data_IF_067486705739
#
_entry.id   IF_067486705739
#
_cell.length_a   1.000
_cell.length_b   1.000
_cell.length_c   1.000
_cell.angle_alpha   90.00
_cell.angle_beta   90.00
_cell.angle_gamma   90.00
#
_symmetry.space_group_name_H-M   'P 1'
#
loop_
_entity.id
_entity.type
_entity.pdbx_description
1 polymer ?
#
# COMPACT_ATOMS: atom_id res chain seq x y z
N UNK A 1 -19.54 9.58 -58.28
CA UNK A 1 -19.05 8.54 -57.85
C UNK A 1 -17.87 8.36 -56.99
N UNK A 2 -18.25 9.66 -56.18
CA UNK A 2 -17.03 10.29 -55.10
C UNK A 2 -17.39 10.12 -53.75
N UNK A 3 -19.36 10.20 -53.90
CA UNK A 3 -19.75 9.99 -52.29
C UNK A 3 -19.93 9.08 -51.60
N UNK A 4 -19.91 8.13 -52.55
CA UNK A 4 -20.04 6.69 -51.79
C UNK A 4 -18.64 6.11 -51.23
N UNK A 5 -17.70 6.58 -51.11
CA UNK A 5 -16.55 6.43 -50.63
C UNK A 5 -16.37 7.12 -49.21
N UNK A 6 -16.81 8.03 -49.05
CA UNK A 6 -16.85 9.03 -47.99
C UNK A 6 -17.66 8.18 -46.27
N UNK A 7 -19.29 7.56 -47.10
CA UNK A 7 -19.69 7.08 -46.19
C UNK A 7 -19.60 6.08 -45.85
N UNK A 8 -18.83 5.15 -46.20
CA UNK A 8 -18.64 3.92 -46.42
C UNK A 8 -17.18 3.93 -44.86
N UNK A 9 -16.16 4.80 -45.51
CA UNK A 9 -15.51 5.16 -43.86
C UNK A 9 -15.38 5.26 -42.59
N UNK A 10 -16.67 6.44 -42.89
CA UNK A 10 -17.34 6.55 -41.77
C UNK A 10 -18.15 5.93 -40.82
N UNK A 11 -18.60 4.90 -41.45
CA UNK A 11 -19.11 3.76 -41.41
C UNK A 11 -18.58 2.57 -40.39
N UNK A 12 -17.36 2.49 -40.97
CA UNK A 12 -16.08 1.48 -40.53
C UNK A 12 -15.66 1.84 -39.58
N UNK A 13 -15.38 3.15 -39.00
CA UNK A 13 -14.91 4.18 -38.43
C UNK A 13 -15.72 3.80 -36.93
N UNK A 14 -16.67 3.97 -37.40
CA UNK A 14 -17.96 4.14 -35.95
C UNK A 14 -18.44 2.49 -35.48
N UNK A 15 -18.14 1.36 -36.35
CA UNK A 15 -18.06 0.29 -35.65
C UNK A 15 -17.05 -0.31 -35.43
N UNK A 16 -15.73 0.42 -35.72
CA UNK A 16 -14.62 0.00 -35.23
C UNK A 16 -14.56 0.38 -33.57
N UNK A 17 -14.85 1.31 -33.73
CA UNK A 17 -15.04 2.07 -31.98
C UNK A 17 -16.04 1.31 -31.50
N UNK A 18 -17.42 0.86 -31.48
CA UNK A 18 -18.53 0.02 -30.97
C UNK A 18 -17.79 -1.12 -30.27
N UNK A 19 -16.92 -1.80 -31.57
CA UNK A 19 -16.38 -3.07 -31.24
C UNK A 19 -15.27 -3.08 -29.77
N UNK A 20 -14.66 -1.91 -29.72
CA UNK A 20 -13.62 -1.71 -28.67
C UNK A 20 -13.80 -1.07 -27.48
N UNK A 21 -14.98 -0.74 -27.66
CA UNK A 21 -15.82 -1.07 -26.19
C UNK A 21 -16.20 -1.83 -25.06
N UNK A 22 -16.98 -2.71 -25.68
CA UNK A 22 -17.81 -3.61 -25.12
C UNK A 22 -16.14 -5.05 -24.79
N UNK A 23 -14.64 -4.29 -25.43
CA UNK A 23 -13.46 -5.17 -24.62
C UNK A 23 -13.13 -4.50 -23.77
N UNK A 24 -13.33 -3.54 -23.16
CA UNK A 24 -12.94 -2.10 -21.90
C UNK A 24 -13.81 -2.75 -21.05
N UNK A 25 -15.01 -3.60 -21.14
CA UNK A 25 -16.25 -3.64 -20.26
C UNK A 25 -15.28 -5.00 -19.84
N UNK A 26 -15.07 -6.30 -20.65
CA UNK A 26 -14.49 -7.58 -19.92
C UNK A 26 -13.74 -7.05 -19.00
N UNK A 27 -12.94 -6.09 -19.27
CA UNK A 27 -11.91 -5.53 -17.95
C UNK A 27 -12.66 -5.35 -16.65
N UNK A 28 -13.34 -4.55 -16.36
CA UNK A 28 -14.04 -4.59 -15.53
C UNK A 28 -14.60 -5.33 -14.85
N UNK A 29 -15.26 -6.28 -15.91
CA UNK A 29 -15.81 -7.91 -15.46
C UNK A 29 -14.89 -8.93 -14.81
N UNK A 30 -13.62 -8.68 -15.21
CA UNK A 30 -12.57 -9.67 -14.20
C UNK A 30 -12.59 -8.94 -13.13
N UNK A 31 -12.46 -7.62 -13.15
CA UNK A 31 -12.14 -6.96 -12.00
C UNK A 31 -12.68 -6.89 -10.93
N UNK A 32 -14.18 -7.03 -11.56
CA UNK A 32 -15.52 -7.34 -10.27
C UNK A 32 -15.33 -8.61 -9.88
N UNK A 33 -15.02 -9.66 -10.42
CA UNK A 33 -14.59 -11.37 -10.07
C UNK A 33 -13.81 -11.43 -9.35
N UNK A 34 -12.57 -10.84 -9.51
CA UNK A 34 -11.22 -10.77 -8.48
C UNK A 34 -11.56 -9.75 -7.16
N UNK A 35 -12.28 -8.64 -7.24
CA UNK A 35 -12.48 -7.88 -6.42
C UNK A 35 -13.81 -8.56 -5.04
N UNK A 36 -14.76 -9.36 -5.76
CA UNK A 36 -15.77 -9.86 -4.89
C UNK A 36 -15.50 -11.40 -4.42
N UNK A 37 -14.31 -11.83 -5.19
CA UNK A 37 -13.94 -13.15 -5.31
C UNK A 37 -15.03 -14.44 -5.50
N UNK A 38 -15.82 -14.13 -6.66
CA UNK A 38 -16.97 -14.89 -7.65
C UNK A 38 -16.10 -15.66 -8.59
N UNK A 39 -16.50 -16.96 -8.54
CA UNK A 39 -16.42 -18.36 -9.35
C UNK A 39 -17.09 -17.94 -10.61
N UNK A 40 -16.48 -18.40 -11.60
CA UNK A 40 -17.16 -17.88 -12.86
C UNK A 40 -17.92 -19.44 -12.92
N UNK A 41 -19.31 -19.23 -12.73
CA UNK A 41 -19.94 -20.84 -12.91
C UNK A 41 -21.09 -20.22 -14.26
N UNK A 42 -21.21 -19.25 -14.73
CA UNK A 42 -21.81 -19.51 -16.09
C UNK A 42 -21.60 -17.76 -16.80
N UNK A 43 -22.98 -17.11 -16.65
CA UNK A 43 -22.54 -15.66 -17.21
C UNK A 43 -22.04 -14.38 -16.23
N UNK A 44 -21.54 -13.79 -16.67
CA UNK A 44 -21.16 -12.35 -15.45
C UNK A 44 -22.40 -11.72 -15.00
N UNK A 45 -23.22 -11.65 -15.60
CA UNK A 45 -24.75 -10.99 -14.90
C UNK A 45 -25.44 -12.37 -13.90
N UNK A 46 -25.03 -13.15 -14.33
CA UNK A 46 -25.74 -14.71 -13.43
C UNK A 46 -25.15 -14.69 -11.67
N UNK A 47 -23.66 -14.70 -12.10
CA UNK A 47 -22.72 -15.28 -11.49
C UNK A 47 -22.73 -13.42 -10.16
N UNK A 48 -22.74 -12.14 -10.95
CA UNK A 48 -22.75 -11.16 -10.12
C UNK A 48 -24.19 -10.88 -9.20
N UNK A 49 -25.23 -11.54 -10.05
CA UNK A 49 -26.83 -11.83 -9.28
C UNK A 49 -26.69 -12.67 -8.38
N UNK A 50 -25.89 -13.87 -8.30
CA UNK A 50 -25.91 -14.67 -7.61
C UNK A 50 -24.94 -14.08 -5.95
N UNK A 51 -23.98 -13.39 -6.18
CA UNK A 51 -23.23 -13.10 -5.51
C UNK A 51 -24.39 -11.85 -4.81
N UNK A 52 -24.85 -10.99 -5.11
CA UNK A 52 -25.43 -9.90 -4.61
C UNK A 52 -26.71 -10.67 -3.86
N UNK A 53 -26.91 -12.18 -3.77
CA UNK A 53 -28.17 -12.57 -3.62
C UNK A 53 -27.22 -13.17 -2.35
N UNK A 54 -26.09 -13.69 -2.01
CA UNK A 54 -25.29 -14.13 -1.34
C UNK A 54 -25.08 -12.79 0.61
N UNK A 55 -24.88 -14.10 1.50
CA UNK A 55 -24.44 -13.54 3.02
C UNK A 55 -23.25 -13.30 2.69
N UNK A 56 -22.08 -13.29 1.92
CA UNK A 56 -20.77 -12.72 1.60
C UNK A 56 -20.94 -11.00 0.94
N UNK A 57 -22.42 -11.03 -0.47
CA UNK A 57 -22.09 -9.63 -0.42
C UNK A 57 -22.59 -8.73 1.22
N UNK A 58 -23.98 -9.15 1.40
CA UNK A 58 -24.29 -8.64 3.29
C UNK A 58 -22.85 -8.20 4.05
N UNK A 59 -22.50 -9.29 3.92
CA UNK A 59 -21.11 -9.04 4.73
C UNK A 59 -19.68 -8.04 4.43
N UNK A 60 -20.06 -8.14 2.96
CA UNK A 60 -18.74 -7.39 2.52
C UNK A 60 -19.56 -5.55 2.38
N UNK A 61 -20.78 -5.61 2.55
CA UNK A 61 -21.47 -4.20 2.69
C UNK A 61 -21.16 -3.56 4.15
N UNK A 62 -21.40 -5.05 4.95
CA UNK A 62 -21.16 -4.27 6.37
C UNK A 62 -19.86 -4.04 6.92
N UNK A 63 -18.97 -4.64 6.08
CA UNK A 63 -17.41 -4.26 6.44
C UNK A 63 -17.04 -3.15 5.85
N UNK A 64 -17.37 -2.16 4.70
CA UNK A 64 -17.41 -1.28 4.24
C UNK A 64 -16.53 -1.32 3.21
N UNK A 65 -16.36 -2.91 2.59
CA UNK A 65 -15.72 -3.17 1.50
C UNK A 65 -16.13 -2.16 0.00
N UNK A 66 -17.09 -2.07 -0.05
CA UNK A 66 -18.03 -0.86 -1.20
C UNK A 66 -17.63 0.39 -1.14
N UNK A 67 -16.55 1.18 -0.52
CA UNK A 67 -16.21 2.31 -0.24
C UNK A 67 -17.50 3.41 0.59
N UNK A 68 -18.26 2.94 0.96
CA UNK A 68 -19.50 3.93 1.98
C UNK A 68 -20.45 3.20 0.83
N UNK A 69 -21.10 3.24 0.13
CA UNK A 69 -22.21 2.99 -0.87
C UNK A 69 -21.84 2.49 -2.35
N UNK A 70 -22.82 1.58 -2.47
CA UNK A 70 -22.53 0.73 -4.18
C UNK A 70 -24.46 1.49 -4.76
N UNK A 71 -24.32 1.40 -5.85
CA UNK A 71 -25.58 1.46 -6.64
C UNK A 71 -25.67 0.16 -7.62
N UNK A 72 -26.35 -0.32 -7.80
CA UNK A 72 -27.16 -1.55 -8.40
C UNK A 72 -28.17 -1.40 -9.56
N UNK A 73 -28.37 -1.29 -10.86
CA UNK A 73 -29.75 -0.91 -11.54
C UNK A 73 -30.56 -2.13 -11.75
N UNK A 74 -31.48 -2.08 -11.29
CA UNK A 74 -32.88 -3.47 -11.77
C UNK A 74 -33.59 -2.61 -12.61
N UNK A 75 -33.50 -3.52 -13.39
CA UNK A 75 -34.82 -3.20 -14.36
C UNK A 75 -34.57 -1.76 -14.89
N UNK A 76 -33.28 -0.94 -14.79
CA UNK A 76 -33.19 0.38 -15.08
C UNK A 76 -33.48 0.94 -13.94
N UNK A 77 -34.10 1.07 -12.75
CA UNK A 77 -34.14 1.99 -11.43
C UNK A 77 -32.65 1.65 -10.48
N UNK A 78 -31.95 2.47 -10.41
CA UNK A 78 -31.01 2.66 -9.61
C UNK A 78 -31.47 2.05 -8.35
N UNK A 79 -30.57 1.40 -7.65
CA UNK A 79 -30.65 0.93 -5.93
C UNK A 79 -30.06 1.15 -5.16
N UNK A 80 -29.31 2.06 -4.58
CA UNK A 80 -28.24 2.34 -3.89
C UNK A 80 -28.27 2.05 -2.53
N UNK A 81 -27.19 1.37 -2.06
CA UNK A 81 -27.01 0.40 -0.90
C UNK A 81 -25.42 1.06 0.30
N UNK A 82 -26.37 1.78 1.02
CA UNK A 82 -24.99 1.76 1.99
C UNK A 82 -24.28 1.22 2.98
N UNK A 83 -23.27 1.60 3.87
CA UNK A 83 -23.06 0.98 5.08
C UNK A 83 -23.85 0.71 6.39
N UNK A 84 -25.02 2.19 6.81
CA UNK A 84 -25.84 2.44 7.13
C UNK A 84 -27.65 1.30 7.31
N UNK A 85 -27.12 0.62 6.34
CA UNK A 85 -28.22 -0.16 5.53
C UNK A 85 -29.16 -0.93 6.64
N UNK A 86 -30.30 -0.88 6.96
CA UNK A 86 -31.34 -1.73 7.81
C UNK A 86 -31.73 -2.96 7.22
N UNK A 87 -31.69 -4.30 7.93
CA UNK A 87 -32.27 -5.20 7.73
C UNK A 87 -33.44 -5.53 6.40
N UNK A 88 -34.64 -4.75 6.97
CA UNK A 88 -35.66 -4.57 6.25
C UNK A 88 -35.18 -4.30 4.91
N UNK A 89 -34.23 -3.13 4.90
CA UNK A 89 -34.19 -2.67 3.34
C UNK A 89 -33.16 -3.69 2.70
N UNK A 90 -32.26 -4.56 3.31
CA UNK A 90 -31.63 -6.01 2.56
C UNK A 90 -32.27 -6.72 2.08
N UNK A 91 -33.74 -6.66 2.81
CA UNK A 91 -34.75 -7.92 2.20
C UNK A 91 -35.32 -7.23 1.35
N UNK A 92 -35.75 -6.18 0.92
CA UNK A 92 -36.65 -4.82 0.24
C UNK A 92 -35.85 -5.16 -1.36
N UNK A 93 -34.29 -5.02 -1.06
CA UNK A 93 -33.84 -5.53 -2.25
C UNK A 93 -33.25 -6.53 -3.13
N UNK A 94 -33.03 -7.77 -1.71
CA UNK A 94 -32.78 -9.02 -1.87
C UNK A 94 -34.41 -9.56 -2.99
N UNK A 95 -35.54 -9.01 -2.60
CA UNK A 95 -36.61 -9.33 -3.30
C UNK A 95 -36.69 -8.87 -4.71
N UNK A 96 -36.18 -7.71 -5.32
CA UNK A 96 -36.06 -6.91 -6.37
C UNK A 96 -35.08 -7.74 -7.35
N UNK A 97 -33.62 -8.12 -6.83
CA UNK A 97 -33.16 -9.00 -7.12
C UNK A 97 -34.00 -10.45 -7.75
N UNK A 98 -34.35 -10.97 -6.83
CA UNK A 98 -35.27 -12.18 -7.04
C UNK A 98 -36.05 -12.44 -8.37
N UNK A 99 -36.62 -10.92 -8.44
CA UNK A 99 -37.75 -10.43 -9.52
C UNK A 99 -37.17 -10.58 -10.52
N UNK A 100 -35.70 -10.60 -10.82
CA UNK A 100 -35.28 -10.08 -12.25
C UNK A 100 -34.40 -11.50 -12.29
N UNK A 101 -34.30 -12.13 -13.66
CA UNK A 101 -34.10 -13.24 -13.92
C UNK A 101 -32.58 -13.51 -13.94
N UNK A 102 -32.39 -12.21 -14.93
CA UNK A 102 -30.95 -11.51 -15.34
C UNK A 102 -30.76 -10.04 -15.19
N UNK A 103 -29.40 -9.86 -14.03
CA UNK A 103 -29.04 -8.12 -14.43
C UNK A 103 -28.40 -7.87 -15.60
N UNK A 104 -29.43 -6.40 -15.79
CA UNK A 104 -28.62 -5.44 -16.99
C UNK A 104 -27.62 -4.73 -16.67
N UNK A 105 -26.31 -4.66 -16.39
CA UNK A 105 -25.22 -4.31 -16.66
C UNK A 105 -24.77 -3.38 -17.45
N UNK A 106 -25.27 -1.76 -17.81
CA UNK A 106 -24.64 -0.84 -18.22
C UNK A 106 -23.45 -0.63 -18.24
N UNK A 107 -22.71 0.17 -19.22
CA UNK A 107 -21.50 0.65 -18.80
C UNK A 107 -21.41 2.00 -18.00
N UNK A 108 -22.60 2.80 -17.66
CA UNK A 108 -23.07 3.23 -16.14
C UNK A 108 -22.71 2.82 -14.86
N UNK A 109 -23.33 1.39 -15.08
CA UNK A 109 -23.42 0.64 -13.65
C UNK A 109 -21.68 0.58 -13.56
N UNK A 110 -21.04 0.22 -14.45
CA UNK A 110 -19.88 -0.16 -14.40
C UNK A 110 -18.90 1.06 -13.60
N UNK A 111 -19.32 2.23 -14.22
CA UNK A 111 -18.35 3.61 -13.81
C UNK A 111 -18.86 3.77 -12.57
N UNK A 112 -20.11 4.11 -12.10
CA UNK A 112 -20.47 3.95 -10.79
C UNK A 112 -19.83 2.90 -9.91
N UNK A 113 -20.34 1.97 -10.11
CA UNK A 113 -19.70 0.86 -9.36
C UNK A 113 -18.32 1.06 -8.56
N UNK A 114 -17.43 0.98 -9.87
CA UNK A 114 -16.07 0.99 -9.94
C UNK A 114 -15.40 2.50 -9.18
N UNK A 115 -16.20 3.88 -9.42
CA UNK A 115 -15.91 4.93 -8.17
C UNK A 115 -16.24 4.94 -7.07
N UNK A 116 -17.34 3.84 -6.44
CA UNK A 116 -17.78 3.52 -5.18
C UNK A 116 -16.87 2.66 -4.83
N UNK A 117 -15.70 1.70 -5.51
CA UNK A 117 -14.94 0.89 -5.16
C UNK A 117 -13.39 1.56 -4.48
N UNK A 118 -12.82 1.36 -3.51
CA UNK A 118 -11.60 2.10 -2.78
C UNK A 118 -10.73 1.60 -3.51
N UNK A 119 -10.05 0.55 -4.52
CA UNK A 119 -9.44 0.41 -5.36
C UNK A 119 -9.64 1.09 -6.57
N UNK A 120 -8.65 2.36 -6.77
CA UNK A 120 -8.75 3.64 -7.83
C UNK A 120 -8.08 2.76 -8.88
N UNK A 121 -7.81 1.44 -8.85
CA UNK A 121 -6.62 1.44 -9.92
C UNK A 121 -7.26 0.43 -11.51
N UNK A 122 -8.39 -0.12 -11.10
CA UNK A 122 -9.37 -0.96 -11.81
C UNK A 122 -10.07 0.35 -12.68
N UNK A 123 -10.64 0.92 -11.98
CA UNK A 123 -11.65 2.32 -12.74
C UNK A 123 -10.52 3.30 -13.80
N UNK A 124 -8.85 3.60 -13.25
CA UNK A 124 -8.13 3.88 -13.89
C UNK A 124 -7.47 2.88 -15.17
N UNK A 125 -7.44 1.84 -15.42
CA UNK A 125 -7.53 0.92 -16.28
C UNK A 125 -7.75 0.91 -17.09
N UNK A 126 -9.78 0.66 -16.62
CA UNK A 126 -10.50 1.22 -17.83
C UNK A 126 -10.72 2.89 -18.90
N UNK A 127 -10.08 3.73 -17.88
CA UNK A 127 -10.19 4.86 -18.46
C UNK A 127 -9.25 4.97 -19.49
N UNK A 128 -7.86 4.41 -19.03
CA UNK A 128 -6.92 3.95 -19.66
C UNK A 128 -6.86 3.18 -21.16
N UNK A 129 -7.84 2.01 -20.63
CA UNK A 129 -8.42 1.39 -22.02
C UNK A 129 -8.70 1.95 -22.76
N UNK A 130 -10.01 2.70 -22.84
CA UNK A 130 -10.88 3.86 -23.41
C UNK A 130 -9.97 4.49 -24.16
N UNK A 131 -8.89 4.97 -23.10
CA UNK A 131 -7.84 6.52 -24.19
C UNK A 131 -6.96 5.57 -24.82
N UNK A 132 -6.76 4.32 -24.62
CA UNK A 132 -5.95 3.56 -25.71
C UNK A 132 -6.91 3.02 -26.62
N UNK A 133 -7.83 2.69 -27.18
CA UNK A 133 -8.61 2.34 -27.85
C UNK A 133 -9.21 3.54 -28.54
N UNK A 134 -9.43 4.80 -28.42
CA UNK A 134 -9.21 5.80 -28.76
C UNK A 134 -7.98 7.17 -29.75
N UNK A 135 -6.89 6.52 -29.39
CA UNK A 135 -5.84 6.65 -29.81
C UNK A 135 -4.65 6.15 -30.81
N UNK A 136 -4.95 6.51 -32.34
CA UNK A 136 -5.31 6.36 -33.70
C UNK A 136 -3.30 6.16 -33.73
N UNK A 137 -2.54 6.51 -32.38
CA UNK A 137 -1.39 6.88 -33.03
C UNK A 137 -0.40 5.36 -32.96
N UNK A 138 -1.70 5.21 -31.76
CA UNK A 138 -0.16 3.88 -31.27
C UNK A 138 -0.80 2.32 -32.13
N UNK A 139 0.22 1.84 -32.33
CA UNK A 139 -0.17 0.55 -32.59
C UNK A 139 0.84 -0.86 -32.10
N UNK A 140 0.49 -1.91 -32.45
CA UNK A 140 1.39 -2.93 -31.80
C UNK A 140 1.12 -2.97 -30.52
N UNK A 141 1.46 -3.88 -29.71
CA UNK A 141 1.55 -4.30 -28.15
C UNK A 141 1.58 -3.22 -27.19
N UNK A 142 0.66 -2.84 -26.42
CA UNK A 142 0.24 -1.65 -25.65
C UNK A 142 0.15 -1.86 -24.23
N UNK A 143 1.26 -1.56 -23.66
CA UNK A 143 1.16 -1.65 -21.77
C UNK A 143 0.08 -1.03 -20.89
N UNK A 144 -1.17 -1.36 -20.78
CA UNK A 144 -1.84 -0.96 -19.76
C UNK A 144 -1.36 -0.80 -18.46
N UNK A 145 -2.61 0.01 -17.59
CA UNK A 145 -1.92 0.02 -16.06
C UNK A 145 -2.34 -1.83 -15.30
N UNK A 146 -1.20 -2.39 -14.66
CA UNK A 146 -0.94 -3.20 -14.42
C UNK A 146 -2.28 -3.08 -12.91
N UNK A 147 -2.91 -4.28 -12.46
CA UNK A 147 -3.71 -4.26 -11.47
C UNK A 147 -3.32 -4.77 -10.48
N UNK A 148 -2.58 -4.44 -9.64
CA UNK A 148 -1.40 -5.17 -8.50
C UNK A 148 -2.66 -5.17 -7.09
N UNK A 149 -2.35 -6.14 -6.36
CA UNK A 149 -3.03 -6.22 -5.07
C UNK A 149 -1.90 -7.13 -4.34
N UNK A 150 -2.18 -7.85 -3.22
CA UNK A 150 -1.57 -8.24 -1.98
C UNK A 150 -1.43 -9.83 -2.61
N UNK A 151 -2.12 -10.19 -3.01
CA UNK A 151 -1.75 -11.63 -3.64
C UNK A 151 -1.83 -12.26 -5.07
N UNK A 152 -2.57 -10.96 -5.70
CA UNK A 152 -2.10 -11.30 -7.36
C UNK A 152 -1.52 -9.94 -8.33
N UNK A 153 -1.54 -10.09 -9.14
CA UNK A 153 -1.09 -9.21 -10.73
C UNK A 153 -1.69 -9.11 -11.57
N UNK A 154 -2.82 -8.61 -12.29
CA UNK A 154 -3.28 -8.89 -13.29
C UNK A 154 -2.78 -7.90 -14.12
N UNK A 155 -1.86 -8.54 -15.12
CA UNK A 155 -1.01 -7.85 -16.61
C UNK A 155 -3.00 -6.95 -17.17
N UNK A 156 -2.31 -6.31 -17.96
CA UNK A 156 -3.39 -5.80 -18.89
C UNK A 156 -2.63 -5.04 -19.90
N UNK A 157 -2.99 -5.97 -21.19
CA UNK A 157 -2.05 -6.24 -22.64
C UNK A 157 -3.37 -5.74 -23.54
N UNK A 158 -3.15 -4.37 -24.23
CA UNK A 158 -3.60 -4.29 -25.64
C UNK A 158 -2.80 -4.74 -26.99
N UNK A 159 -3.55 -5.17 -27.72
CA UNK A 159 -2.73 -5.12 -29.00
C UNK A 159 -3.69 -4.25 -29.87
N UNK A 160 -2.74 -3.55 -30.97
CA UNK A 160 -3.94 -2.39 -32.08
C UNK A 160 -3.03 -2.77 -33.33
N UNK A 161 -3.94 -3.53 -34.29
CA UNK A 161 -3.19 -3.73 -35.60
C UNK A 161 -2.57 -2.50 -36.31
N UNK A 162 -2.14 -2.57 -37.12
CA UNK A 162 -1.20 -1.38 -37.78
C UNK A 162 -2.09 -1.21 -38.66
N UNK A 163 -2.65 -1.73 -39.49
CA UNK A 163 -3.67 -1.31 -40.54
C UNK A 163 -5.24 -2.30 -39.94
N UNK A 164 -6.47 -1.67 -40.48
CA UNK A 164 -8.00 -2.84 -40.98
C UNK A 164 -7.49 -3.56 -41.16
N UNK A 165 -7.89 -5.24 -40.87
CA UNK A 165 -7.69 -6.19 -41.34
C UNK A 165 -6.60 -6.76 -41.06
N UNK A 166 -5.62 -6.41 -40.64
CA UNK A 166 -4.58 -7.10 -39.79
C UNK A 166 -4.86 -8.46 -39.03
N UNK A 167 -4.22 -9.66 -39.18
CA UNK A 167 -4.54 -10.60 -38.84
C UNK A 167 -4.33 -10.64 -37.30
N UNK A 168 -4.82 -11.26 -36.27
CA UNK A 168 -4.58 -11.53 -34.68
C UNK A 168 -3.29 -11.90 -34.58
N UNK A 169 -2.42 -11.47 -33.85
CA UNK A 169 -0.83 -12.24 -33.84
C UNK A 169 -1.13 -13.36 -33.05
N UNK A 170 -0.09 -14.29 -33.44
CA UNK A 170 -0.45 -15.91 -33.26
C UNK A 170 1.48 -15.93 -32.08
N UNK A 171 1.28 -16.31 -30.99
CA UNK A 171 1.75 -16.54 -29.88
C UNK A 171 3.06 -17.43 -30.01
N UNK A 172 3.88 -16.85 -30.13
CA UNK A 172 5.43 -17.87 -30.12
C UNK A 172 6.18 -17.79 -29.18
N UNK A 173 6.07 -17.17 -28.18
CA UNK A 173 6.39 -18.01 -26.51
C UNK A 173 5.44 -16.91 -25.59
N UNK A 174 5.30 -17.53 -24.34
CA UNK A 174 4.58 -16.59 -23.17
C UNK A 174 4.94 -16.96 -22.30
N UNK A 175 5.44 -16.37 -21.44
CA UNK A 175 5.95 -16.86 -19.93
C UNK A 175 5.32 -15.84 -19.04
N UNK A 176 5.44 -15.72 -17.63
CA UNK A 176 5.87 -15.42 -16.02
C UNK A 176 6.30 -15.86 -15.42
N UNK A 177 7.32 -14.95 -15.19
CA UNK A 177 8.55 -15.19 -14.25
C UNK A 177 7.88 -14.96 -12.54
N UNK A 178 8.03 -14.98 -11.50
CA UNK A 178 8.53 -16.63 -11.26
C UNK A 178 7.55 -17.58 -12.12
N UNK A 179 8.20 -18.78 -12.54
CA UNK A 179 7.39 -20.16 -13.72
C UNK A 179 6.41 -20.28 -12.06
N UNK A 180 5.48 -20.71 -12.44
CA UNK A 180 3.85 -21.13 -12.01
C UNK A 180 3.30 -19.86 -11.25
N UNK A 181 3.21 -18.66 -11.36
CA UNK A 181 2.80 -17.75 -10.68
C UNK A 181 1.23 -17.83 -11.31
N UNK A 182 1.65 -18.61 -12.96
CA UNK A 182 -0.45 -17.74 -13.83
C UNK A 182 -0.96 -18.67 -13.18
N UNK A 183 -2.34 -17.34 -12.65
CA UNK A 183 -3.29 -18.24 -12.36
C UNK A 183 -4.34 -18.15 -13.31
N UNK A 184 -4.49 -17.43 -13.98
CA UNK A 184 -5.59 -17.29 -15.33
C UNK A 184 -5.00 -16.37 -16.90
N UNK A 185 -5.24 -16.53 -17.71
CA UNK A 185 -4.55 -16.24 -19.35
C UNK A 185 -3.32 -16.70 -19.74
N UNK A 186 -2.89 -18.06 -19.38
CA UNK A 186 -2.07 -18.61 -20.11
C UNK A 186 -2.35 -18.48 -21.75
N UNK A 187 -1.38 -18.56 -22.29
CA UNK A 187 -1.40 -18.80 -23.75
C UNK A 187 -0.49 -19.92 -24.45
N UNK A 188 -1.16 -20.88 -25.33
CA UNK A 188 -0.13 -21.72 -25.52
C UNK A 188 0.45 -21.14 -26.83
N UNK A 189 1.85 -21.79 -27.43
CA UNK A 189 2.22 -21.47 -28.54
C UNK A 189 1.40 -21.81 -29.76
N UNK A 190 1.90 -21.00 -30.67
CA UNK A 190 0.70 -21.37 -31.98
C UNK A 190 -0.56 -20.97 -31.65
N UNK A 191 -1.46 -20.70 -30.48
CA UNK A 191 -2.51 -19.80 -30.52
C UNK A 191 -2.17 -19.03 -31.09
N UNK A 192 -3.48 -18.14 -31.98
CA UNK A 192 -3.84 -17.17 -32.11
C UNK A 192 -4.92 -16.17 -31.21
N UNK A 193 -4.45 -15.06 -30.99
CA UNK A 193 -5.08 -13.91 -29.64
C UNK A 193 -6.62 -14.20 -30.48
N UNK A 194 -7.13 -13.88 -29.80
CA UNK A 194 -8.95 -13.79 -29.51
C UNK A 194 -9.57 -12.82 -29.40
N UNK A 195 -8.75 -11.67 -28.93
CA UNK A 195 -9.38 -10.42 -28.69
C UNK A 195 -8.18 -9.62 -28.67
N UNK A 196 -8.23 -8.02 -28.36
CA UNK A 196 -7.79 -7.04 -28.66
C UNK A 196 -7.44 -6.51 -27.46
N UNK A 197 -7.63 -7.05 -26.51
CA UNK A 197 -7.63 -6.85 -25.12
C UNK A 197 -7.42 -8.22 -24.19
N UNK A 198 -6.24 -8.48 -23.67
CA UNK A 198 -5.80 -9.85 -22.89
C UNK A 198 -5.29 -9.36 -21.39
N UNK A 199 -5.90 -10.00 -20.24
CA UNK A 199 -5.65 -10.20 -19.03
C UNK A 199 -4.96 -11.15 -18.47
N UNK A 200 -3.70 -11.30 -18.07
CA UNK A 200 -3.21 -12.09 -17.33
C UNK A 200 -3.05 -12.15 -15.95
N UNK A 201 -3.50 -12.88 -15.05
CA UNK A 201 -3.37 -12.72 -13.62
C UNK A 201 -2.47 -13.90 -13.58
N UNK A 202 -1.22 -13.04 -12.30
CA UNK A 202 -0.16 -14.04 -11.91
C UNK A 202 -0.62 -13.73 -10.05
N UNK A 203 -0.10 -15.04 -9.86
CA UNK A 203 0.13 -14.85 -7.84
C UNK A 203 1.34 -14.15 -8.15
N UNK A 204 1.37 -13.15 -6.91
CA UNK A 204 1.86 -12.19 -6.61
C UNK A 204 3.07 -12.71 -5.22
N UNK A 205 4.18 -12.87 -5.54
CA UNK A 205 5.23 -12.86 -4.75
C UNK A 205 5.48 -11.07 -4.33
N UNK A 206 5.79 -10.93 -3.32
CA UNK A 206 5.71 -9.34 -2.29
C UNK A 206 7.53 -8.90 -2.16
N UNK A 207 8.41 -10.46 -2.46
CA UNK A 207 9.80 -10.02 -2.12
C UNK A 207 10.16 -10.88 -3.61
N UNK A 208 9.46 -10.93 -5.04
CA UNK A 208 10.26 -10.80 -6.00
C UNK A 208 9.12 -10.27 -7.11
N UNK A 209 10.25 -9.66 -8.33
CA UNK A 209 9.65 -9.26 -9.23
C UNK A 209 8.50 -10.21 -10.01
N UNK A 210 7.71 -9.40 -10.71
CA UNK A 210 6.92 -10.48 -11.61
C UNK A 210 7.18 -9.70 -12.67
N UNK A 211 7.48 -10.92 -13.94
CA UNK A 211 7.61 -10.50 -15.22
C UNK A 211 7.01 -11.15 -15.98
N UNK A 212 6.04 -10.01 -16.94
CA UNK A 212 5.32 -11.21 -17.89
C UNK A 212 6.25 -11.07 -19.84
N UNK A 213 6.35 -11.64 -20.05
CA UNK A 213 6.89 -11.74 -21.62
C UNK A 213 5.88 -13.05 -22.21
N UNK A 214 5.54 -11.73 -23.76
CA UNK A 214 4.29 -12.20 -24.94
C UNK A 214 5.33 -12.19 -26.00
N UNK A 215 5.65 -13.31 -26.72
CA UNK A 215 6.41 -12.89 -28.11
C UNK A 215 5.62 -13.30 -28.90
N UNK A 216 5.02 -12.76 -29.98
CA UNK A 216 4.16 -13.28 -31.30
C UNK A 216 4.65 -13.05 -32.85
N UNK A 217 4.33 -13.34 -33.79
CA UNK A 217 4.88 -12.93 -35.07
C UNK A 217 4.82 -11.40 -35.48
N UNK A 218 4.00 -10.57 -34.36
CA UNK A 218 3.57 -9.25 -34.70
C UNK A 218 4.68 -8.41 -34.19
N UNK A 219 5.56 -9.24 -32.70
CA UNK A 219 6.08 -8.16 -31.91
C UNK A 219 6.23 -9.13 -30.57
N UNK A 220 6.61 -8.28 -29.93
CA UNK A 220 7.29 -8.92 -28.11
C UNK A 220 6.33 -7.87 -27.14
N UNK A 221 6.01 -8.28 -25.96
CA UNK A 221 6.07 -7.85 -24.84
C UNK A 221 6.20 -8.28 -23.85
N UNK A 222 6.68 -7.15 -22.92
CA UNK A 222 6.90 -7.24 -21.41
C UNK A 222 6.25 -6.63 -20.77
N UNK A 223 6.28 -6.96 -19.58
CA UNK A 223 5.47 -5.67 -18.59
C UNK A 223 5.71 -6.34 -17.32
N UNK A 224 6.40 -5.61 -16.20
CA UNK A 224 7.16 -6.00 -14.80
C UNK A 224 5.99 -5.32 -13.86
N UNK A 225 5.80 -6.27 -12.96
CA UNK A 225 5.49 -5.58 -11.51
C UNK A 225 6.50 -5.87 -10.69
N UNK A 226 6.90 -4.95 -10.17
CA UNK A 226 8.11 -4.65 -8.96
C UNK A 226 7.85 -5.26 -7.59
N UNK A 227 8.46 -6.36 -7.26
CA UNK A 227 8.28 -6.67 -5.17
C UNK A 227 8.50 -5.68 -4.34
N UNK A 228 6.90 -5.78 -3.92
CA UNK A 228 7.19 -4.87 -2.51
C UNK A 228 8.44 -4.81 -1.95
N UNK A 229 8.96 -6.01 -1.38
CA UNK A 229 10.10 -5.78 -0.26
C UNK A 229 11.55 -4.89 -1.76
N UNK A 230 11.39 -4.99 -3.27
CA UNK A 230 12.28 -4.04 -3.50
C UNK A 230 12.70 -2.88 -3.16
N UNK A 231 13.99 -2.82 -2.44
CA UNK A 231 14.34 -1.35 -2.05
C UNK A 231 14.53 -0.24 -3.31
N UNK A 232 14.44 -0.56 -4.12
CA UNK A 232 14.52 0.11 -5.53
C UNK A 232 13.52 1.04 -5.79
N UNK A 233 12.33 0.68 -5.34
CA UNK A 233 11.30 1.72 -5.14
C UNK A 233 12.30 3.32 -3.85
N UNK A 234 12.66 3.75 -4.69
CA UNK A 234 13.68 4.97 -3.42
C UNK A 234 12.50 6.05 -3.15
N UNK A 235 11.34 5.33 -3.14
CA UNK A 235 9.80 6.45 -2.11
C UNK A 235 10.45 5.42 -0.80
N UNK A 236 10.56 4.40 -0.82
CA UNK A 236 9.66 3.71 0.41
C UNK A 236 11.39 3.55 1.36
N UNK A 237 10.75 4.53 2.88
CA UNK A 237 11.75 4.41 3.58
C UNK A 237 12.07 3.04 4.49
N UNK A 238 13.52 2.55 4.72
CA UNK A 238 14.00 1.48 5.71
C UNK A 238 12.99 0.87 6.86
N UNK A 239 12.57 -0.15 6.44
CA UNK A 239 11.91 -1.01 7.94
C UNK A 239 12.53 -0.53 9.55
N UNK A 240 12.06 -0.09 10.27
CA UNK A 240 12.21 0.65 10.99
C UNK A 240 12.61 2.05 11.69
N UNK A 241 12.49 2.75 10.48
CA UNK A 241 12.25 4.68 10.16
C UNK A 241 11.27 4.92 10.84
N UNK A 242 11.88 5.78 11.89
CA UNK A 242 11.40 6.45 13.01
C UNK A 242 11.25 8.07 12.49
N UNK A 243 10.19 8.59 12.54
CA UNK A 243 9.61 9.90 11.74
C UNK A 243 8.48 10.81 12.95
N UNK A 244 9.20 12.29 12.86
CA UNK A 244 8.42 13.33 13.59
C UNK A 244 7.31 13.83 13.03
N UNK A 245 6.45 13.49 13.50
CA UNK A 245 4.86 14.87 12.35
C UNK A 245 4.25 15.45 13.31
N UNK A 246 4.09 16.64 12.77
CA UNK A 246 3.20 17.20 14.00
C UNK A 246 1.42 17.12 13.56
N UNK A 247 1.09 16.15 12.94
CA UNK A 247 -0.19 15.61 12.52
C UNK A 247 -0.47 14.88 13.92
N UNK A 248 -1.81 14.55 13.89
CA UNK A 248 -2.36 13.52 14.79
C UNK A 248 -2.84 12.06 14.31
N UNK A 249 -2.54 11.39 14.26
CA UNK A 249 -2.65 10.05 13.96
C UNK A 249 -3.87 10.04 12.36
N UNK A 250 -5.05 10.41 12.87
CA UNK A 250 -5.43 10.59 11.88
C UNK A 250 -5.51 10.79 10.81
N UNK A 251 -4.77 12.48 11.06
CA UNK A 251 -4.93 13.41 9.74
C UNK A 251 -3.34 12.77 8.97
N UNK A 252 -2.38 12.15 9.96
CA UNK A 252 -0.87 11.54 9.61
C UNK A 252 -1.37 10.28 8.46
N UNK A 253 -2.64 10.00 8.93
CA UNK A 253 -3.06 8.30 8.27
C UNK A 253 -3.59 8.42 6.46
N UNK A 254 -4.26 9.60 6.81
CA UNK A 254 -4.86 10.20 5.61
C UNK A 254 -4.20 10.55 4.78
N UNK A 255 -2.83 11.55 5.37
CA UNK A 255 -1.79 12.59 4.64
C UNK A 255 -0.84 10.99 4.15
N UNK A 256 -0.70 10.44 4.79
CA UNK A 256 0.29 9.04 4.09
C UNK A 256 -0.21 7.98 3.35
N UNK A 257 -1.32 7.96 3.29
CA UNK A 257 -2.21 6.77 2.90
C UNK A 257 -1.76 5.42 3.65
N UNK A 258 -1.96 5.24 5.11
CA UNK A 258 -1.18 4.80 5.77
C UNK A 258 -1.99 3.21 5.63
N UNK A 259 -3.05 3.64 5.95
CA UNK A 259 -3.83 2.24 5.72
C UNK A 259 -4.97 1.87 4.59
N UNK A 260 -4.01 2.31 3.65
CA UNK A 260 -4.95 1.93 2.05
C UNK A 260 -5.09 0.79 2.07
N UNK A 261 -4.36 -0.27 2.32
CA UNK A 261 -4.58 -1.42 2.36
C UNK A 261 -4.65 -2.96 3.40
N UNK A 262 -5.19 -1.80 4.59
CA UNK A 262 -5.82 -2.32 5.56
C UNK A 262 -7.41 -2.19 5.55
N UNK A 263 -8.30 -3.70 5.71
CA UNK A 263 -9.46 -3.69 5.73
C UNK A 263 -10.04 -2.30 6.27
N UNK A 264 -11.30 -1.93 6.02
CA UNK A 264 -12.07 -0.85 6.16
C UNK A 264 -11.09 0.59 7.02
N UNK A 265 -9.93 0.68 6.33
CA UNK A 265 -9.17 1.86 6.20
C UNK A 265 -8.61 1.83 7.28
N UNK A 266 -8.69 0.91 8.53
CA UNK A 266 -8.28 1.15 10.41
C UNK A 266 -6.79 0.24 10.19
N UNK A 267 -6.13 1.16 10.97
CA UNK A 267 -4.67 0.55 11.42
C UNK A 267 -4.46 -0.84 11.85
N UNK A 268 -3.74 -1.41 11.54
CA UNK A 268 -3.43 -2.99 11.58
C UNK A 268 -2.19 -3.54 11.62
N UNK A 269 -1.07 -3.56 12.34
CA UNK A 269 0.25 -4.48 12.72
C UNK A 269 0.79 -5.17 11.49
N UNK A 270 -0.52 -5.79 10.49
CA UNK A 270 -0.20 -6.30 9.26
C UNK A 270 0.03 -5.34 8.08
N UNK A 271 -0.65 -4.50 7.96
CA UNK A 271 -1.27 -3.92 6.62
C UNK A 271 -0.86 -2.38 6.45
N UNK A 272 -0.71 -1.67 7.99
CA UNK A 272 -0.18 -0.44 7.97
C UNK A 272 0.92 0.38 7.97
N UNK A 273 1.68 1.04 6.97
CA UNK A 273 3.09 1.33 6.83
C UNK A 273 3.29 1.57 8.07
N UNK A 274 2.56 2.74 8.98
CA UNK A 274 3.38 3.35 10.23
C UNK A 274 2.91 2.73 10.98
N UNK A 275 3.25 3.10 12.30
CA UNK A 275 2.61 2.82 13.67
C UNK A 275 2.85 3.76 14.23
N UNK A 276 2.31 4.33 15.56
CA UNK A 276 2.83 5.59 16.76
C UNK A 276 3.90 4.59 17.42
N UNK A 277 4.88 5.49 17.89
CA UNK A 277 5.70 4.48 18.83
C UNK A 277 5.34 4.45 20.48
N UNK A 278 4.17 4.15 20.24
CA UNK A 278 3.61 4.28 21.90
C UNK A 278 3.84 2.84 22.95
N UNK A 279 4.66 2.18 22.31
CA UNK A 279 4.67 0.52 23.03
C UNK A 279 3.39 -0.47 22.69
N UNK A 280 2.60 -0.01 21.62
CA UNK A 280 1.54 -1.01 21.04
C UNK A 280 1.97 -1.78 20.51
N UNK A 281 1.54 -3.49 20.44
CA UNK A 281 1.83 -4.42 19.65
C UNK A 281 1.21 -4.60 18.49
N UNK A 282 2.30 -4.99 17.78
CA UNK A 282 2.63 -5.25 16.24
C UNK A 282 2.69 -6.64 15.83
N UNK A 283 2.13 -7.86 16.32
CA UNK A 283 2.78 -8.99 16.33
C UNK A 283 2.59 -9.42 14.35
N UNK A 284 3.81 -10.42 14.13
CA UNK A 284 3.28 -10.50 12.98
C UNK A 284 3.91 -9.89 11.88
N UNK A 285 4.15 -8.43 11.88
CA UNK A 285 4.80 -7.19 11.32
C UNK A 285 6.06 -7.62 10.56
N UNK A 286 6.27 -6.92 9.36
CA UNK A 286 7.86 -7.57 8.94
C UNK A 286 8.84 -6.35 10.17
N UNK A 287 8.39 -5.32 10.78
CA UNK A 287 9.34 -4.95 11.93
C UNK A 287 9.49 -6.13 12.88
N UNK A 288 8.29 -6.79 13.38
CA UNK A 288 8.30 -7.82 14.31
C UNK A 288 9.72 -8.69 14.18
N UNK A 289 9.21 -9.17 13.09
CA UNK A 289 9.70 -10.33 12.20
C UNK A 289 11.67 -10.12 11.83
N UNK A 290 12.00 -8.21 11.98
CA UNK A 290 13.31 -7.94 11.68
C UNK A 290 13.85 -7.89 12.46
N UNK A 291 12.99 -6.84 13.82
CA UNK A 291 13.80 -6.87 14.84
C UNK A 291 14.05 -7.42 15.95
N UNK A 292 13.31 -8.80 15.92
CA UNK A 292 12.77 -9.83 16.35
C UNK A 292 11.73 -9.14 18.21
N UNK A 293 11.28 -8.38 17.92
CA UNK A 293 10.47 -7.55 18.76
C UNK A 293 8.98 -7.40 18.60
N UNK A 294 8.40 -7.96 19.26
CA UNK A 294 6.14 -7.95 19.00
C UNK A 294 5.80 -6.69 19.18
N UNK A 295 6.60 -5.69 19.63
CA UNK A 295 5.62 -4.40 20.36
C UNK A 295 6.70 -2.94 19.00
N UNK A 296 6.43 -2.02 18.98
CA UNK A 296 6.80 -0.87 18.80
C UNK A 296 7.64 -0.14 19.97
N UNK A 297 8.75 0.63 19.87
CA UNK A 297 9.09 1.35 21.39
C UNK A 297 8.29 2.03 21.52
N UNK A 298 8.62 2.40 22.94
CA UNK A 298 7.43 3.64 23.32
C UNK A 298 8.55 4.90 23.48
N UNK A 299 8.31 5.76 22.67
CA UNK A 299 9.17 7.13 22.47
C UNK A 299 8.79 8.25 23.19
N UNK A 300 7.49 8.29 24.07
CA UNK A 300 6.78 9.21 24.14
C UNK A 300 7.23 10.11 25.68
N UNK A 301 7.81 10.80 25.30
CA UNK A 301 8.71 11.84 26.43
C UNK A 301 10.50 11.91 26.32
N UNK A 302 10.89 10.34 25.67
CA UNK A 302 12.09 10.34 25.57
C UNK A 302 13.01 11.18 24.61
N UNK A 303 14.64 11.49 24.75
CA UNK A 303 15.23 11.76 23.66
C UNK A 303 15.74 10.25 23.06
N UNK A 304 16.07 10.67 21.44
CA UNK A 304 16.73 9.74 20.66
C UNK A 304 18.71 10.23 21.04
N UNK A 305 18.89 8.90 20.75
CA UNK A 305 20.32 9.00 21.53
C UNK A 305 21.52 8.10 20.64
N UNK A 306 22.39 8.31 20.21
CA UNK A 306 23.53 7.30 19.10
C UNK A 306 24.13 6.51 19.48
N UNK A 307 23.92 5.04 19.42
CA UNK A 307 25.38 4.05 19.44
C UNK A 307 26.71 4.67 19.49
N UNK A 308 27.64 4.07 20.69
CA UNK A 308 28.85 4.46 20.07
C UNK A 308 29.56 3.42 19.04
N UNK A 309 28.83 2.49 18.16
CA UNK A 309 29.40 1.55 17.45
C UNK A 309 28.42 1.46 16.42
N UNK A 310 28.33 1.44 15.34
CA UNK A 310 27.60 1.30 14.54
C UNK A 310 27.71 0.31 12.95
N UNK A 311 28.96 -0.56 12.53
CA UNK A 311 29.58 -1.30 12.11
C UNK A 311 30.43 -1.75 12.72
N UNK A 312 30.26 -3.20 13.24
CA UNK A 312 31.57 -3.73 13.87
C UNK A 312 32.73 -4.18 12.63
N UNK A 313 32.39 -4.30 11.95
CA UNK A 313 33.35 -4.33 10.46
C UNK A 313 34.19 -3.70 9.65
N UNK A 314 33.93 -2.31 10.21
CA UNK A 314 34.08 -1.04 9.83
C UNK A 314 34.44 0.04 10.92
N UNK A 315 36.04 -0.07 11.17
CA UNK A 315 36.67 0.92 12.25
C UNK A 315 36.45 2.27 11.94
N UNK A 316 35.79 2.85 12.70
CA UNK A 316 35.68 4.29 12.34
C UNK A 316 37.26 5.00 13.28
N UNK A 317 37.52 6.47 13.21
CA UNK A 317 38.50 7.13 14.42
C UNK A 317 37.56 7.40 15.23
N UNK A 318 38.21 6.57 16.33
CA UNK A 318 37.09 7.31 17.77
C UNK A 318 37.02 8.27 17.92
N UNK A 319 36.11 8.62 18.55
CA UNK A 319 35.31 9.74 18.79
C UNK A 319 35.56 10.46 19.88
N UNK A 320 35.64 11.61 20.12
CA UNK A 320 36.07 12.82 21.60
C UNK A 320 35.52 11.90 22.69
N UNK A 321 36.34 11.94 23.92
CA UNK A 321 35.18 11.21 24.81
C UNK A 321 33.74 11.89 25.35
N UNK A 322 34.06 13.32 25.04
CA UNK A 322 33.12 14.38 25.71
C UNK A 322 31.76 14.08 24.76
N UNK A 323 31.84 13.64 23.06
CA UNK A 323 30.89 13.02 22.12
C UNK A 323 30.04 11.89 22.60
N UNK A 324 31.22 10.68 22.85
CA UNK A 324 30.52 9.07 23.00
C UNK A 324 29.42 9.03 24.46
N UNK A 325 28.42 8.52 23.99
CA UNK A 325 27.72 7.85 25.00
C UNK A 325 28.57 7.43 26.12
N UNK A 326 28.52 7.64 27.48
CA UNK A 326 29.70 7.13 28.49
C UNK A 326 29.05 5.75 29.27
N UNK A 327 28.16 5.19 28.59
CA UNK A 327 27.83 3.82 28.55
C UNK A 327 27.93 3.21 27.04
N UNK A 328 28.36 1.53 26.93
CA UNK A 328 27.85 1.09 25.67
C UNK A 328 26.26 0.57 25.61
N UNK A 329 25.97 0.59 25.12
CA UNK A 329 24.01 0.66 24.52
C UNK A 329 23.92 0.04 23.97
N UNK A 330 22.79 -1.04 24.05
CA UNK A 330 22.48 -1.74 22.35
C UNK A 330 21.06 -0.74 21.87
N UNK A 331 20.99 -1.17 20.64
CA UNK A 331 19.26 -0.49 19.84
C UNK A 331 18.57 -1.00 20.98
N UNK A 332 17.83 0.39 20.99
CA UNK A 332 16.63 0.57 21.70
C UNK A 332 16.85 0.36 23.35
N UNK A 333 17.44 0.19 23.92
CA UNK A 333 17.92 0.31 25.43
C UNK A 333 17.26 1.51 25.65
N UNK A 334 16.56 1.66 26.87
CA UNK A 334 16.31 3.30 27.88
C UNK A 334 17.39 3.44 28.43
N UNK A 335 17.96 4.66 28.83
CA UNK A 335 18.74 5.15 29.75
C UNK A 335 17.82 6.28 30.48
N UNK A 336 17.69 6.13 31.74
CA UNK A 336 17.08 7.12 32.52
C UNK A 336 17.49 8.68 32.84
N UNK A 337 16.91 9.24 33.27
CA UNK A 337 17.46 10.76 33.70
C UNK A 337 18.86 10.61 34.65
N UNK A 338 19.91 11.17 34.65
CA UNK A 338 20.61 10.99 35.42
C UNK A 338 21.38 12.44 35.86
N UNK A 339 22.42 12.64 36.74
CA UNK A 339 22.71 14.04 37.25
C UNK A 339 24.54 13.93 37.45
N UNK A 340 25.26 14.59 36.11
CA UNK A 340 26.76 14.39 36.98
C UNK A 340 27.04 14.69 38.04
N UNK A 341 27.98 13.58 38.66
CA UNK A 341 28.63 14.21 39.94
C UNK A 341 29.14 15.66 40.09
N UNK A 342 29.19 16.58 40.59
CA UNK A 342 29.57 18.13 40.66
C UNK A 342 29.65 18.33 42.03
N UNK A 343 30.34 18.94 42.61
CA UNK A 343 30.90 19.65 43.49
C UNK A 343 30.59 21.01 43.57
N UNK A 344 30.42 22.00 44.53
CA UNK A 344 29.82 23.52 45.15
C UNK A 344 31.40 23.93 45.85
N UNK A 345 32.82 24.89 45.97
CA UNK A 345 33.18 25.39 46.82
C UNK A 345 32.37 26.50 47.33
N UNK A 346 32.23 26.27 48.59
CA UNK A 346 31.50 27.72 49.09
C UNK A 346 32.15 28.21 50.29
N UNK A 347 32.95 29.03 50.00
CA UNK A 347 33.64 29.98 50.64
C UNK A 347 33.39 30.19 51.95
N UNK A 348 33.90 29.39 53.18
CA UNK A 348 33.32 30.17 54.68
C UNK A 348 34.52 30.98 55.53
N UNK A 349 33.78 31.96 56.08
CA UNK A 349 34.61 32.77 56.79
C UNK A 349 34.95 32.77 58.37
N UNK A 350 35.53 32.01 59.01
CA UNK A 350 35.51 31.55 60.65
C UNK A 350 35.52 32.71 61.17
N UNK A 351 34.42 32.84 62.16
CA UNK A 351 34.57 33.24 63.68
C UNK A 351 33.29 32.39 64.39
N UNK A 352 33.28 32.22 65.90
CA UNK A 352 32.94 31.10 66.34
C UNK A 352 31.54 31.86 67.17
N UNK A 353 30.91 31.68 66.89
CA UNK A 353 29.26 31.48 68.15
C UNK A 353 28.44 30.62 67.38
N UNK A 354 27.83 29.42 68.49
CA UNK A 354 27.33 28.82 68.18
C UNK A 354 25.69 29.04 68.86
N UNK A 355 24.83 29.67 67.59
CA UNK A 355 23.71 29.98 67.99
C UNK A 355 22.85 30.54 66.82
N UNK A 356 21.80 29.89 66.02
CA UNK A 356 20.64 30.24 65.87
C UNK A 356 20.20 31.81 64.96
N UNK A 357 20.08 31.77 63.57
CA UNK A 357 19.72 30.59 62.73
C UNK A 357 20.67 31.15 61.20
N UNK A 358 19.56 30.36 60.14
CA UNK A 358 20.63 30.19 58.73
C UNK A 358 21.93 30.49 58.48
N UNK A 359 21.93 30.27 56.88
CA UNK A 359 23.40 30.60 56.37
C UNK A 359 24.95 30.26 56.96
N UNK A 360 25.22 29.51 56.74
CA UNK A 360 26.68 28.80 56.29
C UNK A 360 27.91 29.58 55.76
N UNK A 361 27.55 30.66 55.57
CA UNK A 361 28.49 31.80 54.99
C UNK A 361 29.59 32.17 55.73
N UNK A 362 30.37 30.89 56.00
CA UNK A 362 30.75 31.29 57.35
C UNK A 362 32.00 30.75 57.97
N UNK A 363 32.60 29.78 57.68
CA UNK A 363 33.74 28.70 58.32
C UNK A 363 34.39 27.94 57.54
N UNK A 364 35.81 28.60 57.76
CA UNK A 364 36.76 27.13 56.61
C UNK A 364 37.28 26.43 57.50
N UNK A 365 36.25 25.19 57.16
CA UNK A 365 36.14 24.15 57.52
C UNK A 365 36.61 23.40 56.79
N UNK A 366 37.02 22.19 56.09
CA UNK A 366 36.80 20.78 55.25
C UNK A 366 35.30 20.07 55.47
N UNK A 367 34.75 20.20 54.96
CA UNK A 367 33.39 19.77 54.93
C UNK A 367 33.41 18.65 53.93
N UNK A 368 32.88 17.34 54.59
CA UNK A 368 32.00 16.36 53.70
C UNK A 368 30.82 16.96 52.94
N UNK A 369 32.59 16.44 51.55
CA UNK A 369 31.30 16.48 50.15
C UNK A 369 30.78 15.49 50.31
N UNK A 370 29.71 15.99 50.29
CA UNK A 370 27.96 14.97 49.65
C UNK A 370 28.66 14.34 48.72
N UNK A 371 29.10 13.09 48.92
CA UNK A 371 29.44 11.94 48.19
C UNK A 371 27.97 11.44 47.98
N UNK A 372 26.95 12.30 47.33
CA UNK A 372 26.08 11.05 46.52
C UNK A 372 26.92 10.84 45.23
N UNK A 373 26.80 9.36 44.86
CA UNK A 373 27.59 8.43 43.82
C UNK A 373 26.44 9.17 42.69
N UNK A 374 26.80 10.46 42.07
CA UNK A 374 26.12 11.47 40.87
C UNK A 374 26.78 10.57 40.04
N UNK A 375 26.05 10.22 38.39
CA UNK A 375 26.42 9.90 37.20
C UNK A 375 28.03 10.48 36.76
N UNK A 376 28.01 9.65 35.71
CA UNK A 376 29.34 10.40 34.66
C UNK A 376 29.35 11.03 33.57
N UNK A 377 27.57 11.87 33.51
CA UNK A 377 26.93 12.56 32.68
C UNK A 377 25.57 12.42 33.35
N UNK A 378 25.29 14.29 33.45
CA UNK A 378 24.06 14.90 33.32
C UNK A 378 23.42 14.95 31.81
N UNK A 379 22.17 13.58 32.12
CA UNK A 379 21.59 13.27 30.95
C UNK A 379 19.85 12.99 31.14
N UNK A 380 19.07 13.36 30.21
CA UNK A 380 17.68 12.78 30.12
C UNK A 380 17.90 12.18 29.48
N UNK A 381 16.25 11.09 30.40
CA UNK A 381 16.07 9.80 29.48
C UNK A 381 15.76 9.71 28.10
N UNK A 382 16.51 9.01 27.48
CA UNK A 382 16.84 8.73 26.67
C UNK A 382 16.63 7.20 25.66
N UNK A 383 16.67 6.89 24.49
CA UNK A 383 16.48 5.48 24.00
C UNK A 383 18.29 5.45 22.93
N UNK A 384 18.69 4.23 22.81
CA UNK A 384 19.41 4.19 21.36
C UNK A 384 19.38 3.89 20.25
N UNK A 385 19.76 4.31 19.26
CA UNK A 385 19.38 4.33 18.24
C UNK A 385 20.75 4.24 16.85
N UNK A 386 20.33 3.74 16.05
CA UNK A 386 21.33 4.16 14.73
C UNK A 386 20.65 5.42 14.10
N UNK A 387 21.53 6.25 13.68
CA UNK A 387 21.49 7.13 12.86
C UNK A 387 21.64 6.83 11.33
N UNK A 388 21.37 6.97 10.53
CA UNK A 388 21.44 6.34 8.90
C UNK A 388 21.58 7.98 8.22
N UNK A 389 22.12 8.17 7.20
CA UNK A 389 21.91 9.42 5.99
C UNK A 389 21.76 9.05 4.91
N UNK A 390 20.69 8.87 4.14
CA UNK A 390 21.02 8.50 2.64
C UNK A 390 21.65 9.82 2.13
N UNK A 391 22.73 9.03 1.14
CA UNK A 391 23.91 9.63 0.84
C UNK A 391 23.30 9.57 -1.18
N UNK A 392 22.50 8.20 -1.68
CA UNK A 392 22.09 8.46 -2.58
C UNK A 392 20.82 8.47 -3.06
#
# INVERSE_FOLDING_TARGET
MQYTKITTSVLALLISLISFSQECDKLLQGGLYSFTSMTNTGSFNQDLRTYFLSEKFKSDMKSGKWGGSITVPIEGVPVTFGMDYSEDKYQEFREKILSVTQLSISSNFYQTTFSSIPNTNLYQSYVECVRIHSDVSKTGFIQGLNIETEDVVVFTIYYRPQAPGDPMPVVQSFNVQPEGSIINGRLAEGQRLNSFSMLVTAKRDLEKDLILSLVTDRGTFTSKSVAEGSLISSKEMPIGTIIASFLNLEQFNVATKNNEKSPGGVWTSLKSKWSPCDGRPIPNSKFSKIANQTNVPDLRGVFLRGLNSFDPYYTVQPQDNSQLNPETTSVGQYQRDELKKHNHNVPGNGNGQTGWALENVGRTGTYPTSEYPGATETRPKNVSLFYYIKVN
#
